data_IF_305935185636
#
_entry.id   IF_305935185636
#
_cell.length_a   1.000
_cell.length_b   1.000
_cell.length_c   1.000
_cell.angle_alpha   90.00
_cell.angle_beta   90.00
_cell.angle_gamma   90.00
#
_symmetry.space_group_name_H-M   'P 1'
#
loop_
_entity.id
_entity.type
_entity.pdbx_description
1 polymer ?
#
# COMPACT_ATOMS: atom_id res chain seq x y z
N UNK A 1 14.88 11.00 -42.69
CA UNK A 1 15.34 9.90 -41.80
C UNK A 1 15.76 9.88 -40.56
N UNK A 2 15.38 11.80 -39.65
CA UNK A 2 15.95 11.89 -38.83
C UNK A 2 14.69 11.72 -37.24
N UNK A 3 13.87 10.83 -36.80
CA UNK A 3 13.03 11.29 -36.15
C UNK A 3 12.95 10.94 -34.94
N UNK A 4 14.15 9.36 -34.95
CA UNK A 4 13.99 8.55 -33.58
C UNK A 4 15.30 8.94 -32.97
N UNK A 5 16.37 9.47 -33.84
CA UNK A 5 17.51 10.33 -32.92
C UNK A 5 16.70 11.38 -32.47
N UNK A 6 16.34 12.03 -33.33
CA UNK A 6 15.85 13.56 -32.22
C UNK A 6 15.27 13.49 -30.99
N UNK A 7 14.34 12.41 -31.21
CA UNK A 7 13.55 12.14 -29.72
C UNK A 7 14.20 11.48 -28.69
N UNK A 8 15.19 10.69 -28.87
CA UNK A 8 16.45 10.19 -28.05
C UNK A 8 17.24 11.18 -26.70
N UNK A 9 17.44 11.82 -28.02
CA UNK A 9 18.47 13.21 -27.47
C UNK A 9 17.25 14.11 -26.24
N UNK A 10 16.18 14.47 -27.22
CA UNK A 10 15.23 14.98 -26.42
C UNK A 10 15.02 14.28 -25.05
N UNK A 11 14.84 13.32 -24.94
CA UNK A 11 14.71 12.08 -24.19
C UNK A 11 15.56 12.55 -22.95
N UNK A 12 17.33 12.32 -23.14
CA UNK A 12 18.42 12.16 -22.47
C UNK A 12 18.58 13.46 -22.01
N UNK A 13 17.90 14.78 -22.74
CA UNK A 13 18.30 16.11 -22.09
C UNK A 13 17.08 16.58 -21.26
N UNK A 14 16.26 15.70 -21.56
CA UNK A 14 14.92 16.08 -20.02
C UNK A 14 15.35 15.91 -18.87
N UNK A 15 14.73 17.16 -18.12
CA UNK A 15 15.58 17.22 -16.52
C UNK A 15 13.96 16.92 -16.11
N UNK A 16 13.27 16.27 -16.44
CA UNK A 16 12.45 15.51 -15.93
C UNK A 16 12.49 13.90 -15.87
N UNK A 17 13.56 13.12 -16.15
CA UNK A 17 14.36 11.92 -15.73
C UNK A 17 15.62 11.93 -15.33
N UNK A 18 15.24 10.61 -14.50
CA UNK A 18 16.30 10.27 -13.57
C UNK A 18 17.89 10.45 -13.65
N UNK A 19 18.90 10.52 -13.33
CA UNK A 19 19.99 9.90 -14.17
C UNK A 19 20.46 8.45 -14.51
N UNK A 20 19.83 7.76 -13.15
CA UNK A 20 20.08 6.22 -13.31
C UNK A 20 18.66 5.44 -14.78
N UNK A 21 17.37 6.40 -15.07
CA UNK A 21 16.43 6.05 -16.55
C UNK A 21 17.13 6.49 -17.26
N UNK A 22 18.11 7.84 -17.42
CA UNK A 22 18.78 8.40 -18.71
C UNK A 22 19.85 7.20 -18.98
N UNK A 23 20.64 6.34 -18.00
CA UNK A 23 21.26 5.19 -18.54
C UNK A 23 20.77 3.93 -18.80
N UNK A 24 19.58 3.56 -18.21
CA UNK A 24 18.73 3.01 -19.04
C UNK A 24 18.40 2.62 -20.30
N UNK A 25 17.47 4.32 -20.34
CA UNK A 25 17.39 4.86 -22.32
C UNK A 25 18.06 4.23 -22.81
N UNK A 26 19.79 4.78 -22.33
CA UNK A 26 20.68 5.08 -23.35
C UNK A 26 21.03 3.41 -23.82
N UNK A 27 20.80 2.56 -22.76
CA UNK A 27 21.87 1.28 -22.97
C UNK A 27 20.05 0.45 -23.85
N UNK A 28 19.31 1.24 -23.91
CA UNK A 28 17.91 -0.25 -24.98
C UNK A 28 18.38 0.66 -26.41
N UNK A 29 18.66 2.33 -26.35
CA UNK A 29 18.48 2.58 -27.53
C UNK A 29 20.07 2.83 -28.08
N UNK A 30 21.12 1.86 -27.20
CA UNK A 30 22.72 1.38 -28.14
C UNK A 30 22.23 -0.02 -28.74
N UNK A 31 21.43 -0.81 -28.23
CA UNK A 31 20.93 -2.23 -28.52
C UNK A 31 19.81 -2.05 -30.08
N UNK A 32 18.93 -1.39 -29.71
CA UNK A 32 18.02 -0.90 -30.86
C UNK A 32 18.93 -0.09 -32.03
N UNK A 33 19.60 0.90 -32.12
CA UNK A 33 20.70 1.50 -33.28
C UNK A 33 21.53 0.37 -33.70
N UNK A 34 22.67 -0.88 -32.46
CA UNK A 34 23.14 -1.77 -33.38
C UNK A 34 22.15 -2.28 -34.42
N UNK A 35 21.10 -2.35 -34.59
CA UNK A 35 20.17 -3.97 -35.16
C UNK A 35 20.27 -2.49 -36.77
N UNK A 36 20.56 -1.48 -36.47
CA UNK A 36 19.78 -0.56 -37.74
C UNK A 36 21.07 -0.21 -38.73
N UNK A 37 22.10 -1.02 -38.44
CA UNK A 37 23.17 -0.98 -39.70
C UNK A 37 23.49 0.45 -40.48
N UNK A 38 23.51 1.10 -39.99
CA UNK A 38 23.22 2.97 -40.27
C UNK A 38 24.52 3.55 -40.14
N UNK A 39 25.40 4.23 -40.92
CA UNK A 39 26.35 4.73 -41.18
C UNK A 39 27.42 4.89 -39.55
N UNK A 40 28.29 4.22 -38.99
CA UNK A 40 28.35 4.14 -38.04
C UNK A 40 29.46 5.29 -37.00
N UNK A 41 30.54 5.97 -38.22
CA UNK A 41 31.02 7.04 -37.46
C UNK A 41 30.41 8.74 -37.24
N UNK A 42 30.14 8.88 -37.52
CA UNK A 42 29.43 10.05 -37.50
C UNK A 42 28.53 10.10 -36.20
N UNK A 43 27.93 9.15 -35.93
CA UNK A 43 26.91 8.74 -35.01
C UNK A 43 27.68 8.37 -33.93
N UNK A 44 28.66 7.80 -33.96
CA UNK A 44 29.57 7.52 -32.92
C UNK A 44 30.05 8.37 -32.32
N UNK A 45 30.68 9.21 -32.81
CA UNK A 45 31.05 10.45 -32.55
C UNK A 45 30.15 11.77 -31.66
N UNK A 46 28.84 11.76 -31.83
CA UNK A 46 27.87 12.89 -31.34
C UNK A 46 27.51 12.23 -30.11
N UNK A 47 27.29 10.82 -30.07
CA UNK A 47 27.36 9.85 -29.05
C UNK A 47 28.01 9.96 -28.11
N UNK A 48 29.56 10.02 -28.48
CA UNK A 48 30.60 10.20 -27.42
C UNK A 48 30.53 11.11 -26.69
N UNK A 49 30.51 12.13 -27.70
CA UNK A 49 30.28 13.59 -27.08
C UNK A 49 29.41 14.13 -25.70
N UNK A 50 28.21 13.63 -25.99
CA UNK A 50 26.90 13.37 -24.80
C UNK A 50 27.58 12.49 -24.05
N UNK A 51 28.10 11.32 -24.00
CA UNK A 51 28.74 10.75 -22.81
C UNK A 51 29.52 11.53 -21.94
N UNK A 52 30.46 12.34 -22.79
CA UNK A 52 31.32 13.04 -21.75
C UNK A 52 30.80 13.88 -21.00
N UNK A 53 29.95 14.88 -21.62
CA UNK A 53 28.74 16.08 -20.96
C UNK A 53 28.02 14.96 -19.68
N UNK A 54 27.53 13.97 -19.82
CA UNK A 54 27.19 13.56 -19.13
C UNK A 54 27.61 12.65 -17.95
N UNK A 55 28.83 12.52 -18.22
CA UNK A 55 29.73 12.45 -17.15
C UNK A 55 30.29 13.44 -16.28
N UNK A 56 30.48 14.60 -16.96
CA UNK A 56 30.68 15.96 -16.08
C UNK A 56 29.51 16.21 -15.36
N UNK A 57 28.35 16.07 -15.58
CA UNK A 57 27.55 16.13 -14.92
C UNK A 57 27.23 15.62 -13.86
N UNK A 58 27.33 14.00 -14.00
CA UNK A 58 27.76 13.26 -12.73
C UNK A 58 28.72 13.31 -12.19
N UNK A 59 30.02 13.84 -12.14
CA UNK A 59 31.35 14.28 -11.26
C UNK A 59 30.52 15.83 -10.70
N UNK A 60 30.15 16.14 -11.05
CA UNK A 60 30.02 17.66 -10.47
C UNK A 60 28.80 17.04 -9.71
N UNK A 61 27.62 16.57 -9.91
CA UNK A 61 27.01 15.97 -8.98
C UNK A 61 27.11 15.15 -7.67
N UNK A 62 28.64 14.16 -7.52
CA UNK A 62 29.03 13.48 -6.90
C UNK A 62 30.01 14.72 -5.76
N UNK A 63 30.54 15.90 -6.37
CA UNK A 63 31.09 16.61 -6.26
C UNK A 63 30.58 16.95 -4.91
N UNK A 64 29.10 17.70 -5.55
CA UNK A 64 28.28 18.61 -4.07
C UNK A 64 27.71 17.40 -3.42
N UNK A 65 27.53 16.33 -3.25
CA UNK A 65 27.11 15.42 -2.44
C UNK A 65 28.66 15.04 -1.55
N UNK A 66 29.08 15.40 -1.81
CA UNK A 66 30.87 15.07 -0.68
C UNK A 66 30.81 16.40 0.03
N UNK A 67 30.80 17.48 -0.69
CA UNK A 67 30.60 18.67 0.32
C UNK A 67 29.40 18.88 1.46
N UNK A 68 28.06 18.04 0.66
CA UNK A 68 27.45 18.24 1.59
C UNK A 68 27.54 17.06 2.81
N UNK A 69 28.23 15.76 2.57
CA UNK A 69 28.88 14.93 3.42
C UNK A 69 29.92 14.81 4.73
N UNK A 70 30.86 16.41 4.25
CA UNK A 70 31.53 16.46 5.17
C UNK A 70 31.00 17.65 6.15
N UNK A 71 30.14 18.42 6.05
CA UNK A 71 29.54 19.36 6.76
C UNK A 71 28.74 18.16 7.65
N UNK A 72 28.62 16.95 7.68
CA UNK A 72 28.06 15.95 8.67
C UNK A 72 28.92 15.26 9.79
N UNK A 73 30.68 15.32 9.43
CA UNK A 73 31.25 14.77 10.23
C UNK A 73 31.38 15.58 11.57
N UNK A 74 31.46 16.54 11.37
CA UNK A 74 31.66 18.02 12.47
C UNK A 74 30.71 17.76 13.23
N UNK A 75 29.72 17.59 13.24
CA UNK A 75 28.22 17.44 14.29
C UNK A 75 28.38 16.30 15.16
N UNK A 76 28.54 15.59 15.03
CA UNK A 76 28.55 13.93 16.05
C UNK A 76 29.62 14.41 16.93
N UNK A 77 30.32 15.29 17.67
CA UNK A 77 30.54 16.02 18.99
C UNK A 77 30.16 17.58 19.67
N UNK A 78 28.85 17.44 19.68
CA UNK A 78 28.29 18.55 21.23
C UNK A 78 26.98 18.44 21.05
N UNK A 79 26.82 17.36 21.24
CA UNK A 79 25.11 17.76 21.94
C UNK A 79 25.30 18.56 23.08
N UNK A 80 24.59 19.34 23.34
CA UNK A 80 24.64 20.87 24.04
C UNK A 80 25.29 22.68 23.76
N UNK A 81 23.84 22.21 22.77
CA UNK A 81 23.74 24.37 22.65
C UNK A 81 23.04 24.03 21.36
N UNK A 82 21.51 24.23 21.36
CA UNK A 82 20.53 24.55 20.56
C UNK A 82 19.28 24.81 21.42
N UNK A 83 19.03 24.78 22.37
CA UNK A 83 17.77 25.81 23.01
C UNK A 83 17.99 27.29 22.63
N UNK A 84 17.05 27.48 21.34
CA UNK A 84 17.10 29.08 21.08
C UNK A 84 17.69 29.29 19.72
N UNK A 85 17.06 29.70 18.69
CA UNK A 85 17.15 30.18 17.89
C UNK A 85 15.62 30.33 16.71
N UNK A 86 14.63 31.51 17.39
CA UNK A 86 13.54 31.53 17.13
C UNK A 86 13.65 32.49 15.55
N UNK A 87 12.86 32.02 14.78
CA UNK A 87 11.86 32.26 13.97
C UNK A 87 12.03 33.68 13.25
N UNK A 88 11.72 33.24 12.12
CA UNK A 88 10.38 34.28 11.42
C UNK A 88 11.35 34.34 9.68
N UNK A 89 10.58 34.05 8.48
CA UNK A 89 9.58 34.05 8.42
C UNK A 89 8.80 33.15 6.71
N UNK A 90 7.71 32.28 7.23
CA UNK A 90 6.28 32.21 6.27
C UNK A 90 6.79 31.31 4.89
N UNK A 91 6.41 30.32 5.01
CA UNK A 91 4.84 29.99 4.01
C UNK A 91 4.68 27.98 5.49
N UNK A 92 3.36 28.58 5.70
CA UNK A 92 3.22 27.45 6.75
C UNK A 92 2.02 26.41 5.76
N UNK A 93 3.26 25.27 5.66
CA UNK A 93 2.57 24.26 5.67
C UNK A 93 2.91 23.24 6.51
N UNK A 94 2.06 22.97 8.01
CA UNK A 94 2.90 21.91 9.34
C UNK A 94 2.35 20.40 8.11
N UNK A 95 3.25 19.94 7.74
CA UNK A 95 2.81 18.49 7.10
C UNK A 95 2.65 17.96 8.44
N UNK A 96 1.14 17.63 8.64
CA UNK A 96 0.72 16.42 9.50
C UNK A 96 1.48 15.37 9.54
N UNK A 97 2.14 14.92 10.47
CA UNK A 97 2.80 13.65 10.60
C UNK A 97 1.49 13.06 11.47
N UNK A 98 1.06 11.44 10.51
CA UNK A 98 0.70 10.81 11.00
C UNK A 98 0.86 9.36 11.68
N UNK A 99 0.79 8.73 12.63
CA UNK A 99 1.00 8.13 13.13
C UNK A 99 0.49 6.32 12.75
N UNK A 100 1.05 5.41 12.02
CA UNK A 100 0.66 4.04 12.33
C UNK A 100 -0.47 3.41 12.92
N UNK A 101 -1.72 3.40 12.99
CA UNK A 101 -2.54 3.10 13.69
C UNK A 101 -3.75 2.19 13.49
N UNK A 102 -3.56 0.86 12.68
CA UNK A 102 -4.67 -0.05 12.29
C UNK A 102 -5.94 -0.02 12.95
N UNK A 103 -5.49 -0.09 14.69
CA UNK A 103 -7.06 -0.22 15.31
C UNK A 103 -7.62 1.37 14.95
N UNK A 104 -7.15 2.47 14.92
CA UNK A 104 -8.17 3.49 14.47
C UNK A 104 -8.92 3.52 13.11
N UNK A 105 -8.25 2.67 12.22
CA UNK A 105 -8.91 2.17 11.13
C UNK A 105 -10.27 1.21 11.31
N UNK A 106 -9.83 0.20 12.10
CA UNK A 106 -10.69 -0.87 12.41
C UNK A 106 -12.02 -0.10 13.19
N UNK A 107 -11.73 0.47 14.18
CA UNK A 107 -12.68 1.52 14.56
C UNK A 107 -13.72 2.66 13.65
N UNK A 108 -12.99 3.22 12.72
CA UNK A 108 -13.71 4.42 11.96
C UNK A 108 -14.42 2.97 10.76
N UNK A 109 -13.96 1.93 10.31
CA UNK A 109 -15.02 1.17 9.57
C UNK A 109 -15.73 0.49 9.98
N UNK A 110 -15.63 0.04 11.12
CA UNK A 110 -16.53 -0.52 12.40
C UNK A 110 -17.81 0.49 12.48
N UNK A 111 -18.02 1.97 12.51
CA UNK A 111 -18.80 2.35 12.50
C UNK A 111 -19.86 2.40 11.50
N UNK A 112 -19.85 2.28 10.31
CA UNK A 112 -20.56 1.30 9.60
C UNK A 112 -21.47 0.70 9.92
N UNK A 113 -21.31 -0.05 10.72
CA UNK A 113 -22.20 -1.60 11.39
C UNK A 113 -22.65 -1.01 12.64
N UNK A 114 -22.30 -0.31 13.72
CA UNK A 114 -22.88 0.35 14.75
C UNK A 114 -23.02 2.04 15.10
N UNK A 115 -22.52 2.48 14.01
CA UNK A 115 -22.57 3.78 14.41
C UNK A 115 -24.20 4.12 13.75
N UNK A 116 -25.12 4.68 14.64
CA UNK A 116 -26.31 5.44 14.02
C UNK A 116 -26.11 6.33 12.85
N UNK A 117 -25.10 7.26 12.58
CA UNK A 117 -25.20 7.88 11.43
C UNK A 117 -24.73 7.33 10.59
N UNK A 118 -23.49 6.33 10.36
CA UNK A 118 -23.05 5.61 9.06
C UNK A 118 -23.50 4.56 9.00
N UNK A 119 -24.65 3.80 9.80
CA UNK A 119 -25.28 2.51 9.70
C UNK A 119 -26.30 2.79 9.02
N UNK A 120 -26.82 3.57 8.43
CA UNK A 120 -27.95 3.96 6.84
C UNK A 120 -27.57 3.58 6.05
N UNK A 121 -25.82 4.02 5.83
CA UNK A 121 -24.86 3.40 4.11
C UNK A 121 -25.02 2.07 3.94
N UNK A 122 -25.32 1.41 4.85
CA UNK A 122 -24.98 -0.12 5.11
C UNK A 122 -26.29 -1.23 5.51
N UNK A 123 -27.59 -0.36 5.67
CA UNK A 123 -28.37 -1.29 6.39
C UNK A 123 -29.78 -0.99 5.95
N UNK A 124 -30.48 -1.48 5.88
CA UNK A 124 -31.80 -1.38 5.74
C UNK A 124 -32.67 -1.24 7.29
N UNK A 125 -32.71 -0.30 8.14
CA UNK A 125 -33.31 0.09 9.36
C UNK A 125 -35.22 0.22 8.85
N UNK A 126 -35.41 -1.02 8.75
CA UNK A 126 -37.26 -1.35 8.54
C UNK A 126 -37.56 -0.88 9.96
N UNK A 127 -38.55 0.16 9.50
CA UNK A 127 -40.10 0.19 10.54
C UNK A 127 -39.84 1.27 11.60
N UNK A 128 -38.72 1.88 12.04
CA UNK A 128 -38.20 2.67 13.43
C UNK A 128 -38.03 4.05 13.00
N UNK A 129 -37.85 4.67 11.70
CA UNK A 129 -37.78 5.93 12.20
C UNK A 129 -38.18 6.63 10.21
N UNK A 130 -38.38 7.69 10.20
CA UNK A 130 -38.59 8.46 8.96
C UNK A 130 -37.29 8.58 8.37
N UNK A 131 -36.96 8.20 6.65
CA UNK A 131 -35.43 8.36 6.36
C UNK A 131 -35.57 9.90 5.76
N UNK A 132 -34.58 10.56 6.35
CA UNK A 132 -34.48 12.02 5.66
C UNK A 132 -33.15 11.54 4.79
N UNK A 133 -33.07 11.72 3.69
CA UNK A 133 -32.00 11.44 3.06
C UNK A 133 -30.59 12.53 3.52
N UNK A 134 -31.26 14.07 3.24
CA UNK A 134 -30.37 15.31 3.52
C UNK A 134 -29.95 15.25 4.56
N UNK A 135 -30.64 14.84 5.68
CA UNK A 135 -30.04 15.06 7.06
C UNK A 135 -29.34 14.29 7.53
N UNK A 136 -29.25 12.67 6.40
CA UNK A 136 -28.15 12.12 7.50
C UNK A 136 -27.15 12.22 6.38
N UNK A 137 -26.92 13.31 5.01
CA UNK A 137 -25.69 13.30 4.45
C UNK A 137 -24.99 14.13 5.28
N UNK A 138 -26.04 14.93 6.01
CA UNK A 138 -25.43 16.44 6.58
C UNK A 138 -24.54 15.59 7.56
N UNK A 139 -25.39 15.28 8.62
CA UNK A 139 -24.85 14.64 9.62
C UNK A 139 -23.61 13.73 9.52
N UNK A 140 -23.81 12.75 8.39
CA UNK A 140 -22.03 11.64 8.17
C UNK A 140 -21.22 12.68 7.50
N UNK A 141 -21.52 13.94 7.01
CA UNK A 141 -20.40 15.30 6.66
C UNK A 141 -19.94 15.55 7.56
N UNK A 142 -20.21 15.90 8.47
CA UNK A 142 -20.23 16.71 9.99
C UNK A 142 -19.02 15.49 10.24
N UNK A 143 -19.59 14.56 11.12
CA UNK A 143 -18.94 13.63 11.70
C UNK A 143 -17.58 12.61 10.82
N UNK A 144 -18.13 12.81 9.52
CA UNK A 144 -16.67 12.09 8.35
C UNK A 144 -15.65 12.89 8.71
N UNK A 145 -15.76 14.45 8.37
CA UNK A 145 -14.90 15.24 8.81
C UNK A 145 -14.15 15.37 9.70
N UNK A 146 -14.61 14.89 11.28
CA UNK A 146 -14.24 14.91 12.89
C UNK A 146 -13.22 13.52 12.49
N UNK A 147 -13.74 12.62 11.47
CA UNK A 147 -12.62 11.69 11.17
C UNK A 147 -11.34 11.76 10.56
N UNK A 148 -11.05 13.27 9.63
CA UNK A 148 -9.96 13.61 9.56
C UNK A 148 -9.18 13.92 10.27
N UNK A 149 -9.53 14.14 11.50
CA UNK A 149 -8.32 14.14 12.45
C UNK A 149 -7.46 12.52 12.96
N UNK A 150 -8.28 11.35 12.88
CA UNK A 150 -7.82 9.74 12.83
C UNK A 150 -6.68 9.73 11.88
N UNK A 151 -6.19 8.69 12.42
CA UNK A 151 -4.72 7.84 11.51
C UNK A 151 -5.64 7.52 10.83
N UNK A 152 -6.13 7.32 9.73
CA UNK A 152 -6.49 6.70 8.67
C UNK A 152 -5.33 6.74 7.18
N UNK A 153 -5.58 5.47 5.96
CA UNK A 153 -5.08 5.85 5.18
C UNK A 153 -5.94 6.46 4.01
N UNK A 154 -5.05 7.33 3.36
CA UNK A 154 -5.52 8.49 2.74
C UNK A 154 -6.68 7.47 1.50
N UNK A 155 -6.28 6.87 1.35
CA UNK A 155 -6.71 5.89 0.22
C UNK A 155 -8.12 5.15 -0.12
N UNK A 156 -7.92 4.86 2.06
CA UNK A 156 -9.16 4.29 2.40
C UNK A 156 -10.64 5.02 2.88
N UNK A 157 -9.68 6.44 3.42
CA UNK A 157 -10.96 7.67 3.32
C UNK A 157 -11.43 8.17 1.83
N UNK A 158 -10.88 7.82 1.15
CA UNK A 158 -10.94 8.87 -0.07
C UNK A 158 -12.36 7.55 -0.65
N UNK A 159 -11.71 6.47 -0.94
CA UNK A 159 -12.61 5.29 -1.28
C UNK A 159 -14.16 5.24 -0.55
N UNK A 160 -14.11 5.29 0.84
CA UNK A 160 -15.26 5.81 1.26
C UNK A 160 -15.80 6.58 1.38
N UNK A 161 -15.47 7.81 1.35
CA UNK A 161 -15.91 9.19 0.77
C UNK A 161 -16.80 9.34 -0.54
N UNK A 162 -16.12 8.50 -1.18
CA UNK A 162 -16.74 8.44 -3.14
C UNK A 162 -17.78 7.56 -2.69
N UNK A 163 -18.14 6.61 -2.16
CA UNK A 163 -19.01 6.08 -2.22
C UNK A 163 -20.43 6.50 -1.12
N UNK A 164 -20.29 7.46 -0.12
CA UNK A 164 -21.12 7.64 0.65
C UNK A 164 -21.59 9.13 -0.33
N UNK A 165 -20.69 10.08 -0.56
CA UNK A 165 -20.53 11.88 -0.92
C UNK A 165 -20.54 12.03 -2.16
N UNK A 166 -20.94 12.67 -2.72
CA UNK A 166 -20.72 12.97 -3.85
C UNK A 166 -19.62 14.53 -3.98
N UNK A 167 -18.57 13.96 -4.27
CA UNK A 167 -17.25 15.13 -4.20
C UNK A 167 -16.62 15.42 -5.24
N UNK A 168 -17.86 15.42 -6.70
CA UNK A 168 -17.01 15.88 -7.91
C UNK A 168 -16.16 14.92 -8.30
N UNK A 169 -15.73 14.03 -7.72
CA UNK A 169 -14.67 13.19 -8.50
C UNK A 169 -15.13 11.99 -9.22
N UNK A 170 -14.49 11.44 -10.37
CA UNK A 170 -15.15 10.56 -11.20
C UNK A 170 -14.64 9.55 -10.56
N UNK A 171 -13.52 9.31 -9.55
CA UNK A 171 -12.97 8.25 -9.68
C UNK A 171 -14.09 7.38 -8.41
N UNK A 172 -14.74 6.55 -9.57
CA UNK A 172 -15.32 5.37 -8.27
C UNK A 172 -15.06 4.44 -7.31
N UNK A 173 -15.53 4.40 -6.05
CA UNK A 173 -14.93 2.68 -5.34
C UNK A 173 -14.40 1.48 -5.73
N UNK A 174 -13.70 1.14 -5.54
CA UNK A 174 -12.91 0.03 -6.19
C UNK A 174 -13.08 -1.52 -5.54
N UNK A 175 -13.67 -2.66 -5.74
CA UNK A 175 -13.29 -3.84 -5.31
C UNK A 175 -12.05 -4.50 -6.05
N UNK A 176 -11.31 -5.23 -5.12
CA UNK A 176 -10.04 -5.71 -5.88
C UNK A 176 -10.40 -6.87 -6.31
N UNK A 177 -9.82 -7.16 -7.87
CA UNK A 177 -10.48 -7.82 -8.46
C UNK A 177 -11.57 -8.44 -8.98
N UNK A 178 -12.30 -6.96 -8.94
CA UNK A 178 -13.86 -6.96 -9.11
C UNK A 178 -14.19 -5.67 -9.87
N UNK A 179 -13.53 -4.17 -9.74
CA UNK A 179 -13.30 -3.05 -10.57
C UNK A 179 -14.48 -2.46 -9.77
N UNK A 180 -14.64 -1.51 -10.36
CA UNK A 180 -15.17 -0.18 -9.64
C UNK A 180 -16.60 -0.65 -9.31
N UNK A 181 -17.35 -0.50 -8.37
CA UNK A 181 -18.78 -0.24 -7.71
C UNK A 181 -19.68 0.61 -8.62
N UNK A 182 -20.81 0.29 -9.60
CA UNK A 182 -20.94 1.16 -10.38
C UNK A 182 -21.68 2.10 -10.00
N UNK A 183 -22.96 2.16 -9.18
CA UNK A 183 -23.62 2.54 -8.27
C UNK A 183 -23.43 2.94 -6.79
N UNK A 184 -23.60 4.43 -6.26
CA UNK A 184 -23.16 4.95 -4.87
C UNK A 184 -24.76 5.40 -4.48
N UNK A 185 -24.44 6.17 -2.92
CA UNK A 185 -25.22 7.07 -2.76
C UNK A 185 -25.11 8.50 -3.44
N UNK A 186 -24.29 8.57 -4.14
CA UNK A 186 -25.13 9.72 -5.55
C UNK A 186 -26.04 9.15 -6.07
N UNK A 187 -25.68 8.28 -6.89
CA UNK A 187 -26.66 8.02 -7.63
C UNK A 187 -28.12 7.49 -7.05
N UNK A 188 -27.94 7.64 -5.95
CA UNK A 188 -29.71 7.44 -5.45
C UNK A 188 -30.01 8.75 -4.94
N UNK A 189 -29.63 9.65 -5.02
CA UNK A 189 -30.12 11.26 -4.46
C UNK A 189 -31.29 11.43 -5.17
N UNK A 190 -31.52 11.46 -6.95
CA UNK A 190 -32.40 11.98 -7.21
C UNK A 190 -33.46 11.08 -6.68
N UNK A 191 -33.55 9.86 -6.76
CA UNK A 191 -34.61 8.74 -6.32
C UNK A 191 -35.20 9.02 -4.51
N UNK A 192 -34.29 9.66 -4.06
CA UNK A 192 -34.78 9.97 -2.30
C UNK A 192 -35.66 11.10 -2.48
N UNK A 193 -34.96 12.28 -3.39
CA UNK A 193 -36.04 13.28 -3.99
C UNK A 193 -37.59 13.34 -4.01
N UNK A 194 -37.36 12.23 -4.70
CA UNK A 194 -38.78 11.82 -5.75
C UNK A 194 -39.42 10.97 -4.56
N UNK A 195 -38.77 10.36 -3.44
CA UNK A 195 -39.60 9.44 -3.06
C UNK A 195 -39.38 9.88 -1.65
N UNK A 196 -39.44 10.77 -0.51
CA UNK A 196 -39.21 11.19 0.67
C UNK A 196 -39.83 10.01 1.81
N UNK A 197 -38.81 10.01 2.46
CA UNK A 197 -38.95 9.02 4.12
C UNK A 197 -38.87 7.59 3.50
N UNK A 198 -38.67 7.37 1.94
CA UNK A 198 -38.40 5.67 2.02
C UNK A 198 -36.65 5.28 2.03
N UNK A 199 -36.34 4.33 2.44
CA UNK A 199 -34.75 4.24 2.15
C UNK A 199 -34.47 3.64 0.58
N UNK A 200 -33.51 3.83 0.16
CA UNK A 200 -33.46 3.21 -1.70
C UNK A 200 -32.79 2.23 -1.44
N UNK A 201 -33.13 0.88 -0.54
CA UNK A 201 -32.09 -0.03 -0.16
C UNK A 201 -32.83 -1.56 -1.68
N UNK A 202 -33.93 -1.48 -1.29
CA UNK A 202 -34.81 -2.08 -2.45
C UNK A 202 -34.98 -1.23 -4.02
N UNK A 203 -34.30 -0.27 -4.21
CA UNK A 203 -34.46 0.58 -5.62
C UNK A 203 -33.49 -0.11 -6.26
N UNK A 204 -34.54 -0.05 -7.75
CA UNK A 204 -33.29 -1.03 -9.14
C UNK A 204 -32.36 -0.21 -9.66
N UNK A 205 -31.45 -0.61 -10.24
CA UNK A 205 -30.65 0.31 -11.09
C UNK A 205 -30.40 -0.69 -11.84
N UNK A 206 -30.67 -0.45 -13.07
CA UNK A 206 -30.31 -1.17 -14.64
C UNK A 206 -30.10 -2.90 -14.17
N UNK A 207 -31.41 -3.31 -13.41
CA UNK A 207 -31.64 -4.72 -13.32
C UNK A 207 -31.06 -5.58 -11.51
N UNK A 208 -30.55 -4.30 -11.26
CA UNK A 208 -29.66 -5.11 -9.96
C UNK A 208 -30.34 -3.89 -8.55
N UNK A 209 -30.24 -4.73 -7.29
CA UNK A 209 -31.05 -3.85 -6.54
C UNK A 209 -29.57 -2.84 -5.63
N UNK A 210 -30.41 -1.48 -4.90
CA UNK A 210 -28.76 -0.92 -4.16
C UNK A 210 -28.22 -1.51 -3.34
N UNK A 211 -28.70 -2.69 -2.55
CA UNK A 211 -28.64 -3.47 -1.74
C UNK A 211 -27.37 -4.13 -2.43
N UNK A 212 -27.26 -4.67 -3.66
CA UNK A 212 -26.24 -5.35 -3.74
C UNK A 212 -25.01 -4.26 -3.93
N UNK A 213 -25.00 -3.23 -4.28
CA UNK A 213 -23.78 -2.00 -4.53
C UNK A 213 -23.57 -1.87 -2.53
N UNK A 214 -24.23 -1.80 -1.90
CA UNK A 214 -24.04 -1.73 -0.50
C UNK A 214 -23.50 -3.24 -0.28
N UNK A 215 -23.79 -4.25 -0.48
CA UNK A 215 -23.08 -5.45 -0.11
C UNK A 215 -21.61 -5.67 -1.01
N UNK A 216 -21.81 -4.97 -1.90
CA UNK A 216 -20.03 -4.79 -2.59
C UNK A 216 -19.47 -4.42 -1.78
N UNK A 217 -19.68 -3.00 -1.37
CA UNK A 217 -19.20 -1.93 -0.24
C UNK A 217 -18.67 -2.46 0.82
N UNK A 218 -19.56 -3.26 1.45
CA UNK A 218 -19.27 -3.85 3.06
C UNK A 218 -17.75 -4.71 2.22
N UNK A 219 -18.08 -5.43 1.23
CA UNK A 219 -16.69 -6.09 1.46
C UNK A 219 -15.05 -6.15 0.73
N UNK A 220 -15.44 -4.58 0.51
CA UNK A 220 -14.55 -3.47 0.65
C UNK A 220 -13.74 -3.43 2.07
N UNK A 221 -14.64 -3.07 2.91
CA UNK A 221 -14.06 -2.80 4.14
C UNK A 221 -13.97 -3.26 5.82
N UNK A 222 -15.00 -4.81 5.13
CA UNK A 222 -15.05 -5.93 6.09
C UNK A 222 -15.12 -7.46 5.46
N UNK A 223 -14.08 -8.12 6.37
CA UNK A 223 -14.54 -9.73 5.83
C UNK A 223 -15.57 -10.00 6.45
N UNK A 224 -16.53 -10.60 5.80
CA UNK A 224 -17.50 -10.94 5.82
C UNK A 224 -17.89 -12.93 6.40
N UNK A 225 -18.66 -13.56 7.33
CA UNK A 225 -18.59 -14.74 7.97
C UNK A 225 -20.57 -15.31 6.38
N UNK A 226 -21.18 -14.45 6.37
CA UNK A 226 -22.94 -14.52 5.60
C UNK A 226 -22.43 -14.72 4.43
N UNK A 227 -21.13 -14.19 3.89
CA UNK A 227 -20.91 -15.08 2.07
C UNK A 227 -20.35 -16.02 2.68
N UNK A 228 -20.58 -17.56 1.76
CA UNK A 228 -19.71 -18.30 2.04
C UNK A 228 -18.12 -18.64 0.72
N UNK A 229 -18.65 -18.04 -0.28
CA UNK A 229 -17.72 -17.43 -1.24
C UNK A 229 -16.67 -16.40 -1.44
N UNK A 230 -17.18 -15.21 -0.02
CA UNK A 230 -16.14 -14.33 0.09
C UNK A 230 -15.74 -14.62 1.67
N UNK A 231 -15.94 -15.18 2.25
CA UNK A 231 -14.98 -16.01 3.14
C UNK A 231 -13.03 -15.51 2.96
N UNK A 232 -12.51 -14.98 4.69
CA UNK A 232 -11.07 -15.15 4.43
C UNK A 232 -10.28 -15.89 3.69
N UNK A 233 -10.26 -16.75 4.13
CA UNK A 233 -9.55 -18.31 4.00
C UNK A 233 -9.59 -18.32 2.72
N UNK A 234 -11.00 -18.62 1.63
CA UNK A 234 -11.26 -18.20 0.59
C UNK A 234 -10.79 -17.65 -0.55
N UNK A 235 -10.80 -16.05 0.24
CA UNK A 235 -10.52 -15.25 -0.94
C UNK A 235 -8.88 -15.24 -0.50
N UNK A 236 -8.09 -15.27 0.50
CA UNK A 236 -6.88 -15.02 0.67
C UNK A 236 -6.46 -16.69 -0.21
N UNK A 237 -6.44 -17.53 -0.11
CA UNK A 237 -6.48 -19.14 -0.95
C UNK A 237 -6.29 -18.77 -2.19
N UNK A 238 -7.73 -18.49 -2.69
CA UNK A 238 -7.45 -17.56 -4.43
C UNK A 238 -6.84 -16.72 -4.59
N UNK A 239 -6.50 -15.96 -4.07
CA UNK A 239 -5.03 -14.54 -4.68
C UNK A 239 -4.13 -15.56 -4.70
N UNK A 240 -3.64 -16.26 -3.11
CA UNK A 240 -2.20 -16.45 -3.33
C UNK A 240 -1.69 -17.49 -4.23
N UNK A 241 -3.23 -18.71 -4.82
CA UNK A 241 -3.11 -19.85 -5.40
C UNK A 241 -3.02 -19.03 -7.29
N UNK A 242 -3.37 -18.06 -7.08
CA UNK A 242 -3.63 -17.13 -8.46
C UNK A 242 -2.22 -16.55 -8.69
N UNK A 243 -1.50 -15.94 -7.67
CA UNK A 243 -0.34 -15.70 -8.31
C UNK A 243 0.83 -16.79 -8.36
N UNK A 244 1.06 -17.62 -7.23
CA UNK A 244 1.93 -18.88 -7.65
C UNK A 244 1.60 -19.74 -8.75
N UNK A 245 2.67 -19.40 -9.41
CA UNK A 245 2.83 -20.60 -10.31
C UNK A 245 2.53 -22.03 -9.96
N UNK A 246 2.68 -22.83 -11.24
CA UNK A 246 1.57 -24.15 -11.39
C UNK A 246 2.93 -25.40 -10.33
N UNK A 247 4.28 -24.80 -9.98
CA UNK A 247 5.24 -25.23 -9.39
C UNK A 247 5.21 -25.48 -8.11
N UNK A 248 5.11 -24.10 -7.73
CA UNK A 248 4.50 -24.02 -5.76
C UNK A 248 3.37 -24.86 -5.84
N UNK A 249 3.75 -25.25 -4.33
CA UNK A 249 2.23 -26.36 -3.79
C UNK A 249 2.55 -25.38 -2.47
N UNK A 250 1.62 -24.47 -2.53
CA UNK A 250 0.89 -23.19 -1.13
C UNK A 250 0.11 -24.69 -0.14
N UNK A 251 1.37 -25.01 1.12
CA UNK A 251 0.56 -25.40 1.83
C UNK A 251 -0.54 -23.90 3.05
N UNK A 252 -2.08 -24.86 3.13
CA UNK A 252 -2.38 -24.03 4.33
C UNK A 252 -2.94 -24.52 5.68
N UNK A 253 -2.37 -24.24 6.58
CA UNK A 253 -2.29 -25.14 7.55
C UNK A 253 -3.83 -25.29 8.25
N UNK A 254 -4.09 -26.28 8.92
CA UNK A 254 -5.32 -26.18 9.61
C UNK A 254 -5.31 -25.12 10.56
N UNK A 255 -4.46 -24.63 11.21
CA UNK A 255 -5.44 -23.37 11.72
C UNK A 255 -5.62 -22.27 10.98
N UNK A 256 -5.10 -22.11 9.65
CA UNK A 256 -5.77 -21.22 9.08
C UNK A 256 -6.88 -21.62 7.90
N UNK A 257 -7.37 -22.97 7.96
CA UNK A 257 -8.90 -23.16 7.66
C UNK A 257 -9.74 -23.23 8.70
N UNK A 258 -9.38 -23.45 10.20
CA UNK A 258 -10.12 -23.95 11.21
C UNK A 258 -10.82 -22.47 11.63
N UNK A 259 -9.66 -21.64 11.92
CA UNK A 259 -9.55 -19.96 12.27
C UNK A 259 -10.38 -19.13 11.18
N UNK A 260 -9.93 -19.20 9.85
CA UNK A 260 -10.43 -18.37 8.79
C UNK A 260 -11.73 -18.39 8.23
N UNK A 261 -11.92 -19.97 8.61
CA UNK A 261 -14.20 -19.66 8.11
C UNK A 261 -14.62 -18.72 8.90
N UNK A 262 -14.10 -18.53 9.97
CA UNK A 262 -15.04 -17.18 11.49
C UNK A 262 -14.79 -15.98 11.69
N UNK A 263 -13.84 -16.07 10.43
CA UNK A 263 -12.60 -14.42 10.57
C UNK A 263 -13.83 -13.04 10.28
N UNK A 264 -13.96 -12.68 11.16
CA UNK A 264 -14.81 -11.09 10.90
C UNK A 264 -14.17 -10.15 11.69
N UNK A 265 -13.23 -9.22 10.37
CA UNK A 265 -12.74 -7.92 10.50
C UNK A 265 -12.88 -6.76 10.01
N UNK A 266 -12.95 -5.56 10.33
CA UNK A 266 -13.26 -4.56 9.44
C UNK A 266 -11.27 -4.10 9.21
N UNK A 267 -11.29 -4.41 8.11
CA UNK A 267 -10.19 -3.68 7.56
C UNK A 267 -10.39 -2.83 5.88
N UNK A 268 -9.52 -2.25 5.49
CA UNK A 268 -9.29 -2.03 4.05
C UNK A 268 -9.15 -3.17 3.30
N UNK A 269 -9.66 -4.00 2.65
CA UNK A 269 -9.29 -5.27 2.17
C UNK A 269 -8.62 -5.15 0.61
N UNK A 270 -8.99 -3.87 0.03
CA UNK A 270 -7.74 -3.76 -1.52
C UNK A 270 -6.30 -3.60 -1.30
N UNK A 271 -6.45 -2.48 -0.48
CA UNK A 271 -5.04 -2.18 0.37
C UNK A 271 -4.15 -3.44 1.05
N UNK A 272 -4.99 -4.17 1.60
CA UNK A 272 -4.94 -5.37 2.23
C UNK A 272 -4.45 -6.51 0.86
N UNK A 273 -5.10 -6.51 0.13
CA UNK A 273 -4.85 -7.53 -0.72
C UNK A 273 -3.60 -7.08 -1.60
N UNK A 274 -3.39 -5.95 -1.99
CA UNK A 274 -2.80 -5.49 -2.71
C UNK A 274 -1.33 -5.61 -1.89
N UNK A 275 -1.11 -5.45 -0.58
CA UNK A 275 0.21 -5.80 -0.22
C UNK A 275 0.28 -7.07 0.03
N UNK A 276 -0.49 -8.11 0.25
CA UNK A 276 -0.32 -9.75 -0.08
C UNK A 276 -0.18 -10.22 -1.74
N UNK A 277 -0.63 -9.42 -2.70
CA UNK A 277 -0.39 -9.67 -4.09
C UNK A 277 1.01 -9.20 -4.00
N UNK A 278 1.87 -8.43 -3.60
CA UNK A 278 3.29 -7.86 -3.62
C UNK A 278 4.51 -9.26 -2.75
N UNK A 279 3.72 -9.22 -1.81
CA UNK A 279 4.51 -9.94 -0.71
C UNK A 279 4.40 -11.80 -1.51
N UNK A 280 3.58 -12.08 -2.22
CA UNK A 280 3.88 -13.37 -2.65
C UNK A 280 4.44 -13.22 -4.03
N UNK A 281 4.00 -12.05 -4.72
CA UNK A 281 4.79 -11.68 -5.81
C UNK A 281 6.21 -11.87 -6.12
N UNK A 282 6.92 -11.69 -4.78
CA UNK A 282 8.13 -11.51 -4.03
C UNK A 282 8.78 -12.87 -4.14
N UNK A 283 7.60 -13.99 -3.42
CA UNK A 283 8.18 -15.34 -3.29
C UNK A 283 8.21 -16.04 -4.60
N UNK A 284 7.65 -15.65 -5.75
CA UNK A 284 6.99 -16.35 -7.23
C UNK A 284 8.69 -15.79 -7.83
N UNK A 285 8.73 -14.53 -7.57
CA UNK A 285 10.47 -13.89 -7.83
C UNK A 285 11.81 -14.97 -7.63
N UNK A 286 11.54 -15.57 -6.42
CA UNK A 286 12.41 -16.37 -5.85
C UNK A 286 12.37 -17.77 -5.43
N UNK A 287 11.78 -18.22 -6.25
CA UNK A 287 11.29 -19.56 -6.81
C UNK A 287 12.34 -20.70 -6.58
N UNK A 288 13.84 -20.14 -7.34
CA UNK A 288 14.61 -20.53 -7.39
C UNK A 288 15.63 -21.30 -6.26
N UNK A 289 15.03 -20.45 -5.12
CA UNK A 289 15.22 -20.83 -3.28
C UNK A 289 14.59 -21.77 -3.02
N UNK A 290 13.24 -21.73 -3.46
CA UNK A 290 12.51 -23.07 -2.74
C UNK A 290 10.66 -22.89 -3.95
N UNK A 291 10.65 -23.91 -3.74
CA UNK A 291 8.70 -23.88 -4.80
C UNK A 291 7.92 -23.78 -3.24
N UNK A 292 8.26 -23.95 -2.36
CA UNK A 292 7.52 -24.55 -0.46
C UNK A 292 7.45 -23.22 -0.11
N UNK A 293 5.52 -23.46 0.16
CA UNK A 293 4.89 -22.17 0.68
C UNK A 293 4.36 -22.41 2.20
N UNK A 294 4.24 -21.96 2.92
CA UNK A 294 3.42 -22.10 4.20
C UNK A 294 1.94 -20.96 4.21
N UNK A 295 0.93 -21.04 4.37
CA UNK A 295 0.03 -20.23 4.77
C UNK A 295 -0.55 -20.26 6.12
N UNK A 296 -0.38 -20.11 6.96
CA UNK A 296 -1.13 -19.90 8.55
C UNK A 296 -1.62 -18.67 9.19
N UNK A 297 -2.56 -19.17 10.06
CA UNK A 297 -3.29 -17.94 10.63
C UNK A 297 -3.51 -18.59 11.86
N UNK A 298 -2.43 -17.52 13.28
CA UNK A 298 -3.05 -17.62 14.38
C UNK A 298 -4.11 -16.40 15.02
N UNK A 299 -5.04 -17.53 16.07
CA UNK A 299 -6.01 -16.66 16.64
C UNK A 299 -5.56 -15.80 18.11
N UNK A 300 -5.26 -14.63 18.51
CA UNK A 300 -4.66 -14.09 19.09
C UNK A 300 -5.70 -13.28 20.06
N UNK A 301 -5.76 -12.72 20.96
CA UNK A 301 -7.00 -11.62 21.63
C UNK A 301 -7.42 -10.60 21.52
N UNK A 302 -6.65 -9.72 20.63
CA UNK A 302 -6.60 -8.54 20.04
C UNK A 302 -6.60 -8.41 18.17
N UNK A 303 -6.39 -9.28 17.75
CA UNK A 303 -5.78 -10.14 16.66
C UNK A 303 -5.75 -10.92 15.95
N UNK A 304 -5.63 -11.09 14.55
CA UNK A 304 -5.25 -12.23 14.06
C UNK A 304 -3.72 -12.25 13.40
N UNK A 305 -3.01 -12.93 13.34
CA UNK A 305 -1.48 -13.05 12.99
C UNK A 305 -1.54 -14.21 11.41
N UNK A 306 -1.81 -13.12 10.26
CA UNK A 306 -1.29 -14.13 8.90
C UNK A 306 -0.41 -14.14 8.78
N UNK A 307 0.22 -15.46 8.80
CA UNK A 307 1.91 -15.59 8.10
C UNK A 307 1.87 -16.54 6.71
N UNK A 308 2.50 -15.49 6.13
CA UNK A 308 3.36 -16.16 4.58
C UNK A 308 4.59 -16.35 4.67
N UNK A 309 4.68 -18.09 4.47
CA UNK A 309 5.94 -18.38 4.96
C UNK A 309 6.30 -18.99 3.51
N UNK A 310 7.77 -18.64 3.04
CA UNK A 310 8.36 -18.91 1.75
C UNK A 310 9.84 -19.90 2.10
N UNK A 311 9.19 -21.12 2.93
CA UNK A 311 10.57 -21.82 3.14
C UNK A 311 11.48 -22.28 2.64
N UNK A 312 12.91 -23.09 3.16
CA UNK A 312 13.85 -23.01 2.57
C UNK A 312 14.22 -21.52 1.95
N UNK A 313 14.39 -20.48 1.93
CA UNK A 313 14.27 -19.43 1.60
C UNK A 313 15.39 -18.19 2.67
N UNK A 314 15.24 -16.75 1.72
CA UNK A 314 16.37 -16.24 2.71
C UNK A 314 15.86 -14.87 1.48
N UNK A 315 17.12 -13.74 2.02
CA UNK A 315 16.69 -12.41 1.40
C UNK A 315 17.81 -12.08 0.97
N UNK A 316 17.96 -11.69 -0.30
CA UNK A 316 19.74 -11.57 -0.93
C UNK A 316 19.74 -10.28 -0.73
N UNK A 317 19.41 -9.21 0.21
CA UNK A 317 19.27 -8.00 0.24
C UNK A 317 20.60 -7.60 1.64
N UNK A 318 21.40 -7.19 1.72
CA UNK A 318 22.40 -6.51 2.91
C UNK A 318 21.17 -5.53 3.90
N UNK A 319 21.14 -5.49 5.49
CA UNK A 319 20.99 -5.34 5.95
C UNK A 319 21.22 -3.61 5.94
N UNK A 320 22.24 -2.67 4.90
CA UNK A 320 22.15 -1.50 4.99
C UNK A 320 21.59 -1.18 3.25
N UNK A 321 20.87 -1.74 3.26
CA UNK A 321 20.18 -1.44 1.80
C UNK A 321 19.63 -0.51 2.21
N UNK A 322 19.26 0.42 1.44
CA UNK A 322 18.03 1.85 1.09
C UNK A 322 16.87 0.85 1.08
N UNK A 323 16.88 0.01 0.01
CA UNK A 323 15.57 -1.09 -0.43
C UNK A 323 14.73 -1.58 0.86
N UNK A 324 15.63 -2.36 1.68
CA UNK A 324 15.41 -2.75 3.20
C UNK A 324 15.10 -2.13 4.02
N UNK A 325 15.38 -0.96 4.21
CA UNK A 325 15.01 -0.11 5.41
C UNK A 325 13.73 0.69 4.56
N UNK A 326 13.28 0.11 3.37
CA UNK A 326 11.86 0.31 3.40
C UNK A 326 11.17 1.50 2.60
N UNK A 327 12.48 2.59 2.25
CA UNK A 327 12.40 4.25 1.88
C UNK A 327 11.96 3.66 0.21
N UNK A 328 11.76 3.13 -0.36
CA UNK A 328 11.82 2.97 -1.86
C UNK A 328 11.14 1.97 -1.98
N UNK A 329 10.74 2.01 -3.74
CA UNK A 329 10.40 0.28 -5.15
C UNK A 329 8.92 0.38 -4.09
N UNK A 330 9.10 -1.21 -4.55
CA UNK A 330 7.72 -2.25 -4.29
C UNK A 330 7.38 -2.14 -2.61
N UNK A 331 9.07 -2.12 -1.64
CA UNK A 331 8.90 -2.25 -0.49
C UNK A 331 8.14 -1.31 0.33
N UNK A 332 8.28 0.58 -0.66
CA UNK A 332 7.92 1.26 0.50
C UNK A 332 6.16 1.74 -0.18
N UNK A 333 5.97 0.99 -1.56
CA UNK A 333 4.62 0.76 -1.87
C UNK A 333 3.65 -0.16 -1.06
N UNK A 334 4.08 -1.31 -0.11
CA UNK A 334 3.46 -2.66 0.32
C UNK A 334 3.58 -1.51 2.09
N UNK A 335 4.38 -0.81 2.15
CA UNK A 335 4.89 -0.27 3.59
C UNK A 335 3.19 0.65 3.64
N UNK A 336 2.86 1.46 2.62
CA UNK A 336 2.03 2.77 2.33
C UNK A 336 0.55 1.85 1.79
N UNK A 337 0.76 0.66 1.62
CA UNK A 337 -0.84 -0.30 1.52
C UNK A 337 -1.54 -0.76 2.92
N UNK A 338 -0.26 -1.03 3.60
CA UNK A 338 -0.09 -1.79 5.33
C UNK A 338 -0.72 -0.23 6.11
N UNK A 339 -0.04 0.66 5.69
CA UNK A 339 -0.14 2.08 6.45
C UNK A 339 -2.02 2.14 7.41
N UNK A 340 -1.37 2.03 8.58
CA UNK A 340 -3.11 2.15 9.21
C UNK A 340 -4.13 1.19 8.81
N UNK A 341 -3.67 -0.34 8.20
CA UNK A 341 -4.17 -1.01 8.17
C UNK A 341 -4.36 -2.40 8.86
N UNK A 342 -2.39 -2.55 8.62
CA UNK A 342 -1.89 -3.69 9.90
C UNK A 342 -0.99 -3.23 10.28
N UNK A 343 -0.35 -4.35 11.30
CA UNK A 343 1.46 -4.21 11.48
C UNK A 343 1.52 -5.34 10.84
N UNK A 344 2.94 -5.30 10.31
CA UNK A 344 4.21 -6.09 9.71
C UNK A 344 5.31 -6.19 10.20
N UNK A 345 5.72 -7.20 10.43
CA UNK A 345 7.31 -8.18 10.15
C UNK A 345 7.72 -8.89 9.63
N UNK A 346 8.81 -8.76 9.39
CA UNK A 346 9.44 -10.12 8.37
C UNK A 346 10.18 -10.66 9.39
N UNK A 347 10.65 -11.89 9.38
CA UNK A 347 11.51 -12.85 10.13
C UNK A 347 12.20 -13.19 9.07
N UNK A 348 13.82 -13.43 9.06
CA UNK A 348 14.56 -13.73 7.59
C UNK A 348 15.99 -14.31 8.02
N UNK A 349 16.14 -14.89 7.07
CA UNK A 349 17.70 -15.10 7.08
C UNK A 349 18.17 -14.59 6.20
N UNK A 350 19.28 -12.86 6.02
CA UNK A 350 19.82 -11.94 5.23
C UNK A 350 21.06 -12.64 4.79
N UNK A 351 21.53 -12.22 3.71
CA UNK A 351 22.74 -12.25 3.29
C UNK A 351 23.34 -11.57 3.11
N UNK A 352 24.47 -11.03 4.25
CA UNK A 352 25.15 -10.12 4.29
C UNK A 352 26.47 -10.35 3.73
N UNK A 353 27.08 -9.94 2.68
CA UNK A 353 28.56 -10.35 2.46
C UNK A 353 28.34 -11.75 1.96
N UNK A 354 29.40 -12.25 2.73
CA UNK A 354 29.70 -13.71 2.95
C UNK A 354 29.04 -14.46 4.18
N UNK A 355 28.34 -13.79 5.60
CA UNK A 355 27.83 -14.32 6.31
C UNK A 355 26.09 -14.11 5.84
N UNK A 356 25.47 -15.50 6.67
CA UNK A 356 23.75 -15.51 6.76
C UNK A 356 23.76 -15.20 8.39
N UNK A 357 22.64 -13.91 8.25
CA UNK A 357 22.12 -13.53 9.53
C UNK A 357 20.90 -13.65 9.41
N UNK A 358 20.53 -14.16 11.00
CA UNK A 358 18.67 -14.26 10.99
C UNK A 358 18.53 -12.83 11.39
N UNK A 359 17.49 -12.14 10.71
CA UNK A 359 17.42 -10.92 11.32
C UNK A 359 15.68 -11.02 11.72
N UNK A 360 14.82 -10.19 12.73
CA UNK A 360 13.32 -9.48 12.64
C UNK A 360 13.85 -8.38 11.65
N UNK A 361 12.86 -7.69 11.01
CA UNK A 361 12.60 -6.43 10.43
C UNK A 361 11.27 -6.39 10.60
N UNK A 362 11.17 -4.96 11.34
CA UNK A 362 9.59 -4.17 11.88
C UNK A 362 9.73 -3.35 10.84
N UNK A 363 8.58 -3.19 9.61
CA UNK A 363 7.96 -2.84 8.50
C UNK A 363 7.10 -1.83 8.92
N UNK A 364 5.92 -2.07 10.26
CA UNK A 364 4.94 -0.85 10.31
C UNK A 364 4.27 -1.63 12.15
N UNK A 365 4.88 -0.92 12.92
CA UNK A 365 4.17 -0.80 14.29
C UNK A 365 3.94 0.74 14.77
N UNK A 366 3.41 0.87 16.39
CA UNK A 366 3.20 2.03 16.55
C UNK A 366 3.99 3.16 16.86
N UNK A 367 5.48 2.56 16.56
CA UNK A 367 6.53 4.02 16.41
C UNK A 367 6.90 4.35 14.98
N UNK A 368 5.92 3.73 13.96
CA UNK A 368 6.15 4.00 12.49
C UNK A 368 5.06 5.42 12.31
N UNK A 369 5.87 5.89 11.77
CA UNK A 369 5.21 7.75 11.18
C UNK A 369 5.04 7.69 9.62
N UNK A 370 4.53 8.79 8.92
CA UNK A 370 4.14 8.68 8.23
C UNK A 370 4.21 10.41 8.18
N UNK A 371 5.49 11.33 7.56
CA UNK A 371 5.46 13.01 6.81
C UNK A 371 5.79 13.14 5.45
N UNK A 372 4.87 14.05 4.85
CA UNK A 372 5.56 14.19 3.49
C UNK A 372 5.53 12.67 2.45
N UNK A 373 4.55 12.46 2.49
CA UNK A 373 4.63 10.98 1.93
C UNK A 373 5.54 10.14 1.88
N UNK A 374 6.43 9.82 3.30
CA UNK A 374 7.55 9.23 3.43
C UNK A 374 7.44 8.57 4.79
N UNK A 375 7.58 7.20 5.00
CA UNK A 375 7.38 6.29 6.64
C UNK A 375 9.04 6.26 6.96
N UNK A 376 8.98 6.56 8.28
CA UNK A 376 10.10 6.23 9.24
C UNK A 376 10.49 5.16 8.25
N UNK A 377 12.25 4.66 8.71
CA UNK A 377 12.84 3.61 8.01
C UNK A 377 12.38 2.20 9.28
N UNK A 378 12.20 1.27 8.50
CA UNK A 378 12.33 -0.23 9.45
C UNK A 378 13.30 -0.22 10.51
N UNK A 379 13.31 -0.70 11.46
CA UNK A 379 13.62 -1.22 12.34
C UNK A 379 14.10 -3.15 12.36
N UNK A 380 15.83 -3.25 12.35
CA UNK A 380 16.46 -4.59 11.57
C UNK A 380 16.93 -4.63 13.22
N UNK A 381 16.71 -5.90 13.58
CA UNK A 381 17.11 -6.09 14.80
C UNK A 381 17.96 -7.77 14.65
N UNK A 382 18.82 -8.17 14.85
CA UNK A 382 19.52 -9.61 14.97
C UNK A 382 18.45 -10.98 15.51
N UNK A 383 18.46 -11.75 15.13
CA UNK A 383 17.73 -12.54 16.05
C UNK A 383 18.54 -13.97 16.29
N UNK A 384 19.00 -14.25 17.55
CA UNK A 384 20.06 -15.63 18.01
C UNK A 384 18.98 -16.86 17.43
N UNK A 385 17.86 -16.61 17.08
CA UNK A 385 17.08 -17.95 16.48
C UNK A 385 17.57 -18.28 15.22
N UNK A 386 18.13 -18.95 14.85
CA UNK A 386 18.35 -19.85 13.24
C UNK A 386 16.72 -19.61 13.00
N UNK A 387 16.65 -19.42 11.60
CA UNK A 387 15.69 -19.68 10.25
C UNK A 387 16.27 -19.79 9.13
N UNK A 388 15.63 -20.51 8.44
CA UNK A 388 15.68 -21.37 7.59
C UNK A 388 14.60 -20.84 6.15
N UNK A 389 13.66 -19.65 6.49
CA UNK A 389 12.63 -19.46 6.11
C UNK A 389 12.54 -17.63 5.93
N UNK A 390 11.64 -17.08 4.97
CA UNK A 390 11.57 -15.74 5.00
C UNK A 390 9.89 -16.04 5.28
N UNK A 391 9.66 -15.25 6.22
CA UNK A 391 8.13 -15.23 7.08
C UNK A 391 7.71 -13.33 7.17
N UNK A 392 6.72 -13.45 6.42
CA UNK A 392 5.54 -12.43 6.75
C UNK A 392 4.73 -12.06 7.75
N UNK A 393 4.60 -12.19 8.54
CA UNK A 393 3.56 -11.49 9.75
C UNK A 393 2.70 -10.43 9.73
N UNK A 394 1.52 -10.42 9.06
CA UNK A 394 0.30 -9.33 9.18
C UNK A 394 -0.55 -8.99 10.56
N UNK A 395 -0.39 -8.59 11.12
CA UNK A 395 -1.45 -8.04 12.40
C UNK A 395 -2.59 -7.59 11.94
N UNK A 396 -3.79 -8.36 12.24
CA UNK A 396 -5.07 -7.34 11.51
C UNK A 396 -5.62 -7.39 12.95
N UNK A 397 -6.18 -6.68 13.34
CA UNK A 397 -6.76 -6.44 14.82
C UNK A 397 -8.38 -6.67 14.50
N UNK A 398 -8.56 -7.08 15.57
CA UNK A 398 -10.47 -7.66 16.01
C UNK A 398 -11.08 -6.39 16.26
N UNK A 399 -12.57 -5.98 16.55
CA UNK A 399 -13.30 -5.28 17.06
C UNK A 399 -13.34 -5.17 17.95
N UNK A 400 -12.91 -6.50 18.90
CA UNK A 400 -13.36 -7.22 20.05
C UNK A 400 -13.20 -6.07 21.43
N UNK A 401 -12.17 -5.46 21.18
CA UNK A 401 -11.18 -4.63 22.20
C UNK A 401 -11.62 -2.79 22.03
N UNK A 402 -12.04 -2.74 21.04
CA UNK A 402 -11.50 -1.10 20.63
C UNK A 402 -12.70 0.36 21.12
#
# INVERSE_FOLDING_TARGET
>A
MNNKISFIIELLNSRKISVSQKEQIWHLSIKELQKLNLHEDQMKSEIQELRLQIKSVVKTAKNLRSLNSESYQIITKDNTLLNNLDLQSNSGISSKQKIHAPKTMVKFLYNFSIGEKFKWFTHNLEGLKPFNYKEYIENANQDYNIATGWNINNVTYHNVKNFIFNTGDSNKTNIYGKGNIQFSWRDVEKWCKEHPNEHPYNVDFEGYLFKDYITQFKHIIEFRTDDADLTFNIRIRKLIRGILGVDFKPEFTKSFNDVGHSVKLFCDINLLFGAIKQIVEWIQLNKVKSSQVKVDLEDHDEFYCLEIIHVNSYMSAISSDVKLLGLSGDFDKVRKMLFSVADWEIIAKLKNHEKMENCKIICLDENTTLSDNLLTPNVITISPYEVDYVKHRLKLYKTKNL
#
